data_IF_829525606110
#
_entry.id   IF_829525606110
#
_cell.length_a   1.000
_cell.length_b   1.000
_cell.length_c   1.000
_cell.angle_alpha   90.00
_cell.angle_beta   90.00
_cell.angle_gamma   90.00
#
_symmetry.space_group_name_H-M   'P 1'
#
loop_
_entity.id
_entity.type
_entity.pdbx_description
1 polymer ?
#
# COMPACT_ATOMS: atom_id res chain seq x y z
N UNK A 1 -1.24 -13.95 0.46
CA UNK A 1 -0.43 -13.39 1.54
C UNK A 1 -1.84 -12.64 2.62
N UNK A 2 -1.42 -13.36 3.74
CA UNK A 2 -2.41 -13.20 4.60
C UNK A 2 -2.25 -11.62 5.28
N UNK A 3 -3.36 -10.69 5.95
CA UNK A 3 -2.69 -9.57 6.80
C UNK A 3 -1.81 -9.30 7.60
N UNK A 4 -1.03 -10.99 8.07
CA UNK A 4 -0.35 -10.93 9.13
C UNK A 4 0.70 -11.16 8.42
N UNK A 5 0.93 -11.48 7.01
CA UNK A 5 2.06 -11.76 5.89
C UNK A 5 2.61 -10.00 5.34
N UNK A 6 1.42 -9.11 5.48
CA UNK A 6 2.29 -7.64 5.01
C UNK A 6 3.19 -6.92 6.00
N UNK A 7 3.74 -6.20 5.54
CA UNK A 7 4.45 -5.16 6.38
C UNK A 7 3.65 -4.56 7.59
N UNK A 8 4.10 -4.18 8.42
CA UNK A 8 3.00 -3.74 9.86
C UNK A 8 2.88 -1.95 9.49
N UNK A 9 2.10 -1.58 10.03
CA UNK A 9 0.66 -0.72 10.23
C UNK A 9 -0.22 -0.98 10.74
N UNK A 10 -0.92 0.66 11.01
CA UNK A 10 -2.52 0.86 11.54
C UNK A 10 -3.58 0.33 11.26
N UNK A 11 -3.58 0.84 9.80
CA UNK A 11 -4.54 0.61 8.94
C UNK A 11 -4.69 -0.37 7.67
N UNK A 12 -5.39 -1.39 7.91
CA UNK A 12 -5.53 -1.96 6.83
C UNK A 12 -6.46 -1.76 6.09
N UNK A 13 -6.36 -1.14 4.24
CA UNK A 13 -7.27 -1.49 3.55
C UNK A 13 -7.69 -2.17 2.60
N UNK A 14 -8.98 -2.50 1.85
CA UNK A 14 -9.39 -3.32 0.83
C UNK A 14 -8.95 -2.23 -0.37
N UNK A 15 -7.92 -2.51 -1.09
CA UNK A 15 -7.77 -2.12 -2.45
C UNK A 15 -9.26 -2.64 -3.00
N UNK A 16 -9.23 -1.00 -4.20
CA UNK A 16 -10.51 -1.39 -5.04
C UNK A 16 -9.56 -0.74 -6.38
N UNK A 17 -8.68 -0.18 -6.43
CA UNK A 17 -8.13 0.28 -7.95
C UNK A 17 -6.62 0.28 -7.13
N UNK A 18 -5.63 0.09 -8.36
CA UNK A 18 -4.34 0.86 -8.29
C UNK A 18 -4.05 1.24 -9.63
N UNK A 19 -2.59 1.71 -9.94
CA UNK A 19 -2.59 2.44 -11.09
C UNK A 19 -0.86 1.48 -11.65
N UNK A 20 -0.60 1.35 -12.87
CA UNK A 20 0.83 1.48 -13.45
C UNK A 20 1.58 2.66 -13.57
N UNK A 21 2.50 3.47 -12.67
CA UNK A 21 3.24 4.15 -13.12
C UNK A 21 4.53 3.64 -14.06
N UNK A 22 5.37 4.52 -14.23
CA UNK A 22 6.71 4.31 -14.85
C UNK A 22 8.00 3.92 -14.37
N UNK A 23 7.48 4.46 -12.94
CA UNK A 23 8.45 3.87 -11.56
C UNK A 23 7.89 2.34 -11.10
N UNK A 24 6.99 1.68 -11.38
CA UNK A 24 6.34 0.50 -10.85
C UNK A 24 7.39 -0.53 -12.27
N UNK A 25 7.02 -0.03 -13.55
CA UNK A 25 7.81 -0.69 -14.69
C UNK A 25 9.33 -0.44 -14.28
N UNK A 26 9.86 0.41 -14.17
CA UNK A 26 11.57 0.53 -13.65
C UNK A 26 11.83 -0.50 -12.48
N UNK A 27 10.89 -0.59 -11.11
CA UNK A 27 11.07 -1.56 -10.59
C UNK A 27 10.80 -2.98 -10.86
N UNK A 28 9.84 -3.47 -11.88
CA UNK A 28 9.97 -4.54 -11.91
C UNK A 28 10.79 -4.88 -13.15
N UNK A 29 12.14 -4.05 -14.18
CA UNK A 29 12.87 -4.47 -14.64
C UNK A 29 14.21 -4.50 -13.71
N UNK A 30 14.01 -4.20 -12.56
CA UNK A 30 15.46 -4.43 -11.69
C UNK A 30 16.05 -3.04 -11.42
N UNK A 31 15.17 -2.10 -12.61
CA UNK A 31 15.92 -0.49 -12.73
C UNK A 31 15.86 0.40 -12.20
N UNK A 32 16.72 1.50 -11.66
CA UNK A 32 16.86 2.55 -10.94
C UNK A 32 16.45 2.15 -9.52
N UNK A 33 16.87 0.91 -8.92
CA UNK A 33 16.85 0.52 -7.49
C UNK A 33 15.90 1.09 -6.61
N UNK A 34 14.49 0.56 -7.96
CA UNK A 34 13.15 1.43 -6.91
C UNK A 34 13.32 0.13 -5.65
N UNK A 35 12.81 -1.14 -5.62
CA UNK A 35 12.18 -1.69 -4.98
C UNK A 35 13.49 -1.95 -3.96
N UNK A 36 13.60 -2.10 -2.70
CA UNK A 36 14.44 -1.66 -1.63
C UNK A 36 14.24 -2.89 -1.08
N UNK A 37 13.43 -3.49 -0.56
CA UNK A 37 13.28 -4.82 0.16
C UNK A 37 12.66 -6.14 -0.87
N UNK A 38 12.88 -7.11 -0.30
CA UNK A 38 12.19 -8.15 -0.70
C UNK A 38 12.14 -9.69 -0.01
N UNK A 39 10.89 -10.28 -0.01
CA UNK A 39 9.82 -10.12 -1.02
C UNK A 39 9.50 -8.96 -0.44
N UNK A 40 8.67 -8.40 -1.54
CA UNK A 40 7.95 -7.33 -1.52
C UNK A 40 6.79 -7.01 -2.69
N UNK A 41 5.39 -6.74 -2.10
CA UNK A 41 4.41 -6.29 -3.36
C UNK A 41 4.33 -5.32 -3.88
N UNK A 42 4.35 -4.98 -5.23
CA UNK A 42 4.92 -3.78 -5.98
C UNK A 42 3.37 -3.10 -5.85
N UNK A 43 3.53 -1.81 -6.52
CA UNK A 43 2.68 -0.66 -6.81
C UNK A 43 2.20 0.48 -5.29
N UNK A 44 2.71 1.95 -6.01
CA UNK A 44 2.97 2.54 -5.24
C UNK A 44 2.20 3.50 -5.20
N UNK A 45 0.68 3.16 -5.61
CA UNK A 45 -0.40 3.94 -5.60
C UNK A 45 -1.98 3.12 -5.22
N UNK A 46 -2.54 2.85 -4.26
CA UNK A 46 -4.12 2.38 -4.47
C UNK A 46 -5.08 3.58 -3.76
N UNK A 47 -6.34 3.05 -3.99
CA UNK A 47 -7.66 3.68 -3.55
C UNK A 47 -8.60 2.60 -2.76
N UNK A 48 -9.34 2.85 -2.12
CA UNK A 48 -10.07 1.47 -1.36
C UNK A 48 -10.71 1.98 -0.52
N UNK A 49 -10.86 0.65 0.46
CA UNK A 49 -11.87 1.37 1.74
C UNK A 49 -11.28 0.22 3.07
N UNK A 50 -11.35 1.34 4.06
CA UNK A 50 -10.82 0.69 5.17
C UNK A 50 -11.30 -0.33 5.83
N UNK A 51 -10.67 -1.28 5.78
CA UNK A 51 -11.43 -2.92 6.44
C UNK A 51 -10.52 -2.50 7.68
N UNK A 52 -9.54 -2.47 8.55
CA UNK A 52 -9.72 -2.44 10.32
C UNK A 52 -8.49 -1.54 10.36
N UNK A 53 -8.81 -1.13 11.96
CA UNK A 53 -7.67 0.31 11.71
C UNK A 53 -7.41 -0.33 13.43
N UNK A 54 -5.99 0.45 14.14
CA UNK A 54 -5.98 0.59 15.37
C UNK A 54 -5.48 2.11 15.25
N UNK A 55 -5.61 3.18 14.20
CA UNK A 55 -5.29 4.35 14.36
C UNK A 55 -6.93 4.91 14.09
N UNK A 56 -7.33 6.04 15.49
CA UNK A 56 -8.69 5.96 15.98
C UNK A 56 -9.19 7.44 14.36
N UNK A 57 -8.23 7.96 13.53
CA UNK A 57 -8.73 8.91 12.60
C UNK A 57 -9.42 8.04 11.47
N UNK A 58 -9.36 6.67 11.93
CA UNK A 58 -9.38 5.78 10.47
C UNK A 58 -10.72 4.91 10.96
N UNK A 59 -11.61 4.71 10.06
CA UNK A 59 -12.67 3.58 10.75
C UNK A 59 -12.88 2.69 9.39
N UNK A 60 -13.59 1.54 9.84
CA UNK A 60 -14.22 0.74 8.52
C UNK A 60 -14.97 0.90 8.03
N UNK A 61 -14.95 1.39 6.51
CA UNK A 61 -15.84 1.28 5.53
C UNK A 61 -15.02 3.11 4.53
N UNK A 62 -13.90 3.57 5.45
CA UNK A 62 -13.72 4.90 4.74
C UNK A 62 -13.26 4.94 3.53
N UNK A 63 -13.53 5.79 2.83
CA UNK A 63 -12.89 5.09 1.66
C UNK A 63 -11.35 6.59 1.84
N UNK A 64 -10.15 6.04 1.21
CA UNK A 64 -8.96 6.08 1.39
C UNK A 64 -7.65 6.07 -0.01
N UNK A 65 -6.98 6.74 -0.16
CA UNK A 65 -6.35 7.09 -1.27
C UNK A 65 -5.00 6.57 0.04
N UNK A 66 -3.70 5.91 -0.44
CA UNK A 66 -2.67 5.92 -0.61
C UNK A 66 -1.64 5.76 -1.06
N UNK A 67 -0.23 6.97 -1.04
CA UNK A 67 0.44 6.62 -2.52
C UNK A 67 1.55 7.37 -1.81
N UNK A 68 2.54 7.14 -2.48
CA UNK A 68 4.23 7.57 -2.18
C UNK A 68 5.01 7.04 -0.80
N UNK A 69 5.43 7.08 0.13
CA UNK A 69 6.00 7.05 0.88
C UNK A 69 6.84 5.81 0.50
N UNK A 70 6.78 4.93 1.03
CA UNK A 70 7.50 3.44 1.38
C UNK A 70 7.23 2.15 0.34
N UNK A 71 5.60 3.16 -0.26
CA UNK A 71 4.36 2.01 -0.66
C UNK A 71 4.90 1.54 -2.00
N UNK A 72 5.28 0.05 -2.11
CA UNK A 72 5.55 -0.61 -3.23
C UNK A 72 7.07 -0.53 -3.56
N UNK A 73 7.82 0.09 -2.51
CA UNK A 73 9.44 0.14 -2.58
C UNK A 73 10.16 -0.28 -1.52
N UNK A 74 9.89 0.10 -0.34
CA UNK A 74 10.39 -0.77 0.92
C UNK A 74 9.25 -1.42 2.05
N UNK A 75 8.33 -1.05 1.75
CA UNK A 75 6.65 -1.78 2.23
C UNK A 75 5.62 -2.30 1.22
N UNK A 76 5.02 -3.63 1.36
CA UNK A 76 4.48 -4.01 0.46
C UNK A 76 3.39 -2.39 0.19
N UNK A 77 2.60 -3.02 -1.45
CA UNK A 77 2.28 -2.02 -1.98
C UNK A 77 0.67 -2.81 -2.74
N UNK A 78 0.46 -1.89 -3.82
CA UNK A 78 -1.18 -1.74 -4.12
C UNK A 78 -1.72 -2.95 -4.40
N UNK A 79 -0.55 -3.48 -5.81
CA UNK A 79 -1.01 -4.67 -6.24
C UNK A 79 -1.18 -6.00 -5.44
N UNK A 80 -2.04 -5.48 -4.46
CA UNK A 80 -3.03 -6.59 -3.26
C UNK A 80 -4.08 -6.40 -3.23
N UNK A 81 -5.39 -7.45 -3.09
CA UNK A 81 -6.33 -7.15 -2.48
C UNK A 81 -6.76 -6.28 -1.31
N UNK A 82 -5.05 -6.51 -0.46
CA UNK A 82 -5.67 -5.80 0.94
C UNK A 82 -3.89 -5.38 1.18
N UNK A 83 -3.96 -3.87 1.13
CA UNK A 83 -2.88 -3.64 2.03
C UNK A 83 -2.85 -2.61 3.73
N UNK A 84 -1.55 -2.68 4.26
CA UNK A 84 -1.05 -2.31 5.53
C UNK A 84 -0.32 -1.40 5.58
N UNK A 85 -0.81 -0.23 6.06
CA UNK A 85 0.29 1.10 6.05
C UNK A 85 -0.15 1.40 7.66
N UNK A 86 1.03 2.31 7.51
CA UNK A 86 0.60 3.51 8.47
C UNK A 86 -0.07 4.51 8.67
N UNK A 87 -0.66 4.87 9.73
CA UNK A 87 -2.16 6.02 9.48
C UNK A 87 -1.65 7.09 9.15
N UNK A 88 -0.32 7.74 8.94
CA UNK A 88 -0.04 8.82 8.24
C UNK A 88 0.01 9.24 6.91
N UNK A 89 -0.08 7.83 5.70
CA UNK A 89 0.21 7.32 4.84
C UNK A 89 -1.04 7.58 3.89
N UNK A 90 -1.77 7.56 5.10
CA UNK A 90 -3.32 7.69 4.62
C UNK A 90 -4.46 8.80 3.95
N UNK A 91 -4.72 9.06 3.14
CA UNK A 91 -5.22 10.23 2.81
C UNK A 91 -6.86 9.96 2.72
N UNK A 92 -7.80 10.60 3.68
CA UNK A 92 -9.07 10.60 3.53
C UNK A 92 -9.55 10.94 2.05
N UNK A 93 -10.74 10.60 1.64
CA UNK A 93 -11.50 11.10 0.27
C UNK A 93 -12.95 11.79 0.88
#
# INVERSE_FOLDING_TARGET
MTVDELDPGDVVVKTKYSTINYKDALSYKGAGKIMRKYPTVAGIDMAGTVDTSSDPRFKHGDKVIVHAYDLGVAHDGGYAEYVRVPGDWVVRR
#
